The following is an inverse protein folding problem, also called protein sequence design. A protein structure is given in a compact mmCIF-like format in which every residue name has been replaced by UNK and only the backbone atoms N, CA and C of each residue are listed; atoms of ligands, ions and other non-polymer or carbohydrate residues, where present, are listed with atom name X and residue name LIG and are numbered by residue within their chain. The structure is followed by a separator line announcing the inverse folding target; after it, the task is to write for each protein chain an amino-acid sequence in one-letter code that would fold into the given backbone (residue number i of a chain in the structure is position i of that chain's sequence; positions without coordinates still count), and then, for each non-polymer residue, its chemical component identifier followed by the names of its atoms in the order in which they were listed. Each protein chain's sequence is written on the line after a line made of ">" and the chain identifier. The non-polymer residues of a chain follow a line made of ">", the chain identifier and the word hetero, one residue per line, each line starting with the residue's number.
data_IF_105649527898
#
_entry.id   IF_105649527898
#
_cell.length_a   1.000
_cell.length_b   1.000
_cell.length_c   1.000
_cell.angle_alpha   90.00
_cell.angle_beta   90.00
_cell.angle_gamma   90.00
#
_symmetry.space_group_name_H-M   'P 1'
#
loop_
_entity.id
_entity.type
_entity.pdbx_description
1 polymer ?
#
# COMPACT_ATOMS: atom_id res chain seq x y z
N UNK A 1 -31.70 3.74 2.41
CA UNK A 1 -30.57 1.84 2.22
C UNK A 1 -29.66 2.81 3.36
N UNK A 2 -29.01 1.97 3.56
CA UNK A 2 -27.18 2.14 4.72
C UNK A 2 -26.61 2.23 3.61
N UNK A 3 -25.75 3.57 3.59
CA UNK A 3 -24.43 3.20 2.27
C UNK A 3 -23.06 3.17 3.00
N UNK A 4 -23.10 1.65 3.16
CA UNK A 4 -21.83 0.64 3.49
C UNK A 4 -22.10 -0.18 3.03
N UNK A 5 -21.09 -1.22 3.12
CA UNK A 5 -20.91 -2.77 3.36
C UNK A 5 -19.42 -2.99 3.64
N UNK A 6 -19.96 -3.56 5.16
CA UNK A 6 -19.02 -4.20 6.57
C UNK A 6 -20.06 -5.24 6.37
N UNK A 7 -18.82 -6.58 7.24
CA UNK A 7 -18.82 -7.73 7.54
C UNK A 7 -19.96 -8.08 8.30
N UNK A 8 -19.73 -6.97 9.61
CA UNK A 8 -20.60 -6.72 10.75
C UNK A 8 -20.31 -5.84 11.59
N UNK A 9 -21.62 -4.73 11.64
CA UNK A 9 -21.83 -3.77 11.97
C UNK A 9 -21.57 -3.39 13.91
N UNK A 10 -21.96 -4.83 14.53
CA UNK A 10 -21.87 -4.95 15.71
C UNK A 10 -20.88 -4.60 16.18
N UNK A 11 -19.55 -4.91 15.46
CA UNK A 11 -17.83 -4.94 15.56
C UNK A 11 -17.07 -3.22 15.33
N UNK A 12 -18.27 -2.45 15.42
CA UNK A 12 -17.69 -0.81 15.50
C UNK A 12 -17.53 -0.43 17.01
N UNK A 13 -18.00 -0.57 17.83
CA UNK A 13 -17.63 -0.39 19.34
C UNK A 13 -16.25 -0.90 19.53
N UNK A 14 -15.68 -2.09 18.56
CA UNK A 14 -14.38 -2.74 19.05
C UNK A 14 -13.35 -2.13 18.25
N UNK A 15 -13.62 -1.55 17.26
CA UNK A 15 -13.03 -0.91 16.24
C UNK A 15 -12.73 0.45 16.97
N UNK A 16 -13.61 0.89 16.92
CA UNK A 16 -13.66 2.26 18.24
C UNK A 16 -12.49 2.49 19.14
N UNK A 17 -12.47 1.44 20.04
CA UNK A 17 -11.43 1.28 21.22
C UNK A 17 -9.92 0.98 20.51
N UNK A 18 -9.97 0.24 19.08
CA UNK A 18 -8.85 0.77 19.04
C UNK A 18 -8.29 1.72 17.91
N UNK A 19 -9.60 2.30 17.18
CA UNK A 19 -8.81 3.55 16.52
C UNK A 19 -8.53 4.65 17.84
N UNK A 20 -8.96 4.66 18.74
CA UNK A 20 -8.47 5.38 20.70
C UNK A 20 -7.04 5.05 20.39
N UNK A 21 -6.67 4.08 20.39
CA UNK A 21 -5.24 3.61 20.77
C UNK A 21 -4.48 3.82 18.96
N UNK A 22 -4.57 3.79 18.21
CA UNK A 22 -4.10 4.36 17.06
C UNK A 22 -3.67 5.60 16.71
N UNK A 23 -4.76 6.56 17.43
CA UNK A 23 -4.38 8.01 17.43
C UNK A 23 -3.44 8.43 18.26
N UNK A 24 -3.49 7.79 19.55
CA UNK A 24 -2.21 8.58 20.27
C UNK A 24 -0.94 7.75 19.79
N UNK A 25 -0.53 6.85 18.58
CA UNK A 25 0.82 6.44 17.86
C UNK A 25 0.36 7.36 16.33
N UNK A 26 -0.47 8.02 16.03
CA UNK A 26 -0.64 9.01 15.05
C UNK A 26 -0.48 9.93 14.91
N UNK A 27 0.71 10.90 15.41
CA UNK A 27 0.98 12.17 15.84
C UNK A 27 0.46 12.98 14.95
N UNK A 28 1.55 12.77 13.76
CA UNK A 28 0.99 13.61 12.22
C UNK A 28 -0.07 13.84 11.61
N UNK A 29 -1.40 13.04 11.80
CA UNK A 29 -2.30 12.93 11.27
C UNK A 29 -3.19 13.44 12.32
N UNK A 30 -2.94 13.50 13.89
CA UNK A 30 -3.49 14.31 15.18
C UNK A 30 -3.40 15.66 15.30
N UNK A 31 -1.61 15.72 14.44
CA UNK A 31 -1.52 17.30 14.30
C UNK A 31 -2.23 17.55 12.95
N UNK A 32 -2.70 17.47 12.07
CA UNK A 32 -2.94 17.38 10.88
C UNK A 32 -4.43 18.36 11.19
N UNK A 33 -5.44 17.48 11.95
CA UNK A 33 -7.02 17.70 12.63
C UNK A 33 -6.80 19.25 13.54
N UNK A 34 -5.49 19.17 14.35
CA UNK A 34 -5.29 20.25 15.26
C UNK A 34 -4.87 21.76 13.98
N UNK A 35 -4.02 21.35 13.29
CA UNK A 35 -3.43 22.63 12.70
C UNK A 35 -4.87 23.02 11.18
N UNK A 36 -5.46 21.87 10.46
CA UNK A 36 -6.08 22.60 9.74
C UNK A 36 -8.12 22.02 9.88
N UNK A 37 -8.51 21.71 11.10
CA UNK A 37 -9.46 21.79 11.35
C UNK A 37 -10.84 22.38 11.12
N UNK A 38 -10.16 23.37 12.01
CA UNK A 38 -10.82 25.38 11.76
C UNK A 38 -11.02 25.28 10.28
N UNK A 39 -10.50 25.64 9.84
CA UNK A 39 -9.78 26.09 8.21
C UNK A 39 -10.39 25.20 7.09
N UNK A 40 -10.95 23.92 7.22
CA UNK A 40 -11.58 22.73 6.35
C UNK A 40 -10.75 23.16 4.92
N UNK A 41 -9.81 23.04 5.03
CA UNK A 41 -9.20 23.15 3.46
C UNK A 41 -9.36 22.80 2.12
N UNK A 42 -9.86 21.07 2.97
CA UNK A 42 -10.41 20.16 1.78
C UNK A 42 -12.24 20.46 1.79
N UNK A 43 -12.44 21.32 1.68
CA UNK A 43 -14.27 21.78 1.96
C UNK A 43 -14.53 21.35 0.12
N UNK A 44 -15.51 20.64 0.07
CA UNK A 44 -16.00 20.75 -1.12
C UNK A 44 -15.14 19.49 -1.95
N UNK A 45 -14.09 19.05 -1.52
CA UNK A 45 -13.04 17.83 -1.93
C UNK A 45 -13.84 16.15 -1.84
N UNK A 46 -14.34 15.94 -2.71
CA UNK A 46 -15.32 14.40 -2.71
C UNK A 46 -14.48 13.31 -3.15
N UNK A 47 -13.35 12.93 -1.94
CA UNK A 47 -12.78 12.03 -2.20
C UNK A 47 -13.18 10.12 -2.42
N UNK A 48 -12.66 9.71 -3.48
CA UNK A 48 -12.74 7.97 -3.69
C UNK A 48 -11.42 7.75 -2.95
N UNK A 49 -11.60 6.96 -1.70
CA UNK A 49 -10.07 6.49 -1.26
C UNK A 49 -10.49 4.85 -1.21
N UNK A 50 -9.37 4.51 -2.10
CA UNK A 50 -8.84 2.91 -2.50
C UNK A 50 -7.52 2.75 -1.88
N UNK A 51 -7.46 2.31 -0.89
CA UNK A 51 -6.63 1.75 0.03
C UNK A 51 -6.91 0.53 1.26
N UNK A 52 -6.20 0.10 1.58
CA UNK A 52 -6.39 -0.92 2.89
C UNK A 52 -7.30 -0.29 3.85
N UNK A 53 -8.81 -1.18 4.24
CA UNK A 53 -9.04 -0.74 4.90
C UNK A 53 -8.95 -1.02 6.77
N UNK A 54 -7.89 -0.31 7.18
CA UNK A 54 -7.40 -0.85 8.47
C UNK A 54 -7.92 -0.20 9.48
N UNK A 55 -6.81 0.07 10.88
CA UNK A 55 -7.57 0.84 11.92
C UNK A 55 -7.01 2.22 11.47
N UNK A 56 -5.59 1.82 11.49
CA UNK A 56 -4.69 3.18 10.52
C UNK A 56 -5.69 4.15 9.63
N UNK A 57 -5.90 3.09 8.95
CA UNK A 57 -6.38 4.05 7.32
C UNK A 57 -8.18 4.67 8.13
N UNK A 58 -8.50 4.26 8.81
CA UNK A 58 -9.78 4.83 9.32
C UNK A 58 -9.58 6.02 10.42
N UNK A 59 -8.41 6.10 10.82
CA UNK A 59 -8.16 7.33 11.89
C UNK A 59 -7.65 8.27 10.30
N UNK A 60 -7.06 8.43 9.08
CA UNK A 60 -6.56 8.61 7.41
C UNK A 60 -8.08 9.29 7.35
N UNK A 61 -8.85 8.31 7.00
CA UNK A 61 -10.40 8.81 6.61
C UNK A 61 -11.31 9.95 8.15
N UNK A 62 -11.44 9.55 8.85
CA UNK A 62 -11.56 10.63 10.13
C UNK A 62 -10.78 11.83 9.80
N UNK A 63 -9.77 12.14 9.58
CA UNK A 63 -8.93 12.96 9.64
C UNK A 63 -9.20 14.23 7.98
N UNK A 64 -9.41 13.34 6.89
CA UNK A 64 -9.75 13.83 5.87
C UNK A 64 -11.23 14.68 6.08
N UNK A 65 -12.24 14.24 6.77
CA UNK A 65 -13.51 14.49 6.81
C UNK A 65 -13.60 15.12 8.34
N UNK A 66 -13.02 15.14 8.93
CA UNK A 66 -12.47 16.59 9.90
C UNK A 66 -11.75 17.76 9.41
N UNK A 67 -10.73 18.00 8.25
CA UNK A 67 -10.65 18.63 7.19
C UNK A 67 -11.66 19.16 6.32
N UNK A 68 -12.86 18.90 6.36
CA UNK A 68 -14.31 19.03 5.65
C UNK A 68 -14.10 18.28 3.68
N UNK A 69 -13.39 17.10 3.89
CA UNK A 69 -13.53 16.00 2.78
C UNK A 69 -14.91 15.46 3.14
N UNK A 70 -15.97 15.23 1.68
CA UNK A 70 -16.60 14.17 1.63
C UNK A 70 -15.87 13.03 1.34
N UNK A 71 -15.90 12.03 1.68
CA UNK A 71 -14.56 10.51 1.62
C UNK A 71 -15.76 9.21 1.46
N UNK A 72 -15.74 8.69 0.25
CA UNK A 72 -16.40 7.43 0.69
C UNK A 72 -14.82 5.86 0.41
N UNK A 73 -14.69 5.11 0.89
CA UNK A 73 -14.03 4.20 0.83
C UNK A 73 -14.11 2.73 0.73
N UNK A 74 -13.36 1.90 -0.31
CA UNK A 74 -12.74 1.12 -0.64
C UNK A 74 -11.69 -0.16 0.16
N UNK A 75 -11.37 -0.71 0.01
CA UNK A 75 -9.98 -1.56 0.05
C UNK A 75 -9.25 -1.85 -0.99
N UNK A 76 -7.82 -1.61 -1.12
CA UNK A 76 -7.51 -2.23 -2.62
C UNK A 76 -6.79 -3.11 -2.45
N UNK A 77 -7.35 -4.66 -1.31
CA UNK A 77 -7.05 -5.49 -1.05
C UNK A 77 -8.10 -6.73 -0.99
N UNK A 78 -8.21 -7.65 -1.30
CA UNK A 78 -9.04 -8.52 -0.98
C UNK A 78 -9.14 -9.16 0.66
N UNK A 79 -8.12 -9.49 1.03
CA UNK A 79 -7.74 -9.87 2.34
C UNK A 79 -7.01 -8.83 3.47
N UNK A 80 -7.39 -7.84 3.41
CA UNK A 80 -6.35 -6.74 3.86
C UNK A 80 -7.45 -5.87 5.37
N UNK A 81 -9.10 -6.22 4.56
CA UNK A 81 -9.15 -5.37 5.72
C UNK A 81 -9.26 -5.88 7.09
N UNK A 82 -9.63 -4.66 7.72
CA UNK A 82 -9.82 -5.01 9.43
C UNK A 82 -11.41 -4.83 9.97
N UNK A 83 -12.09 -5.71 9.45
CA UNK A 83 -13.34 -5.75 9.68
C UNK A 83 -14.29 -5.04 10.52
N UNK A 84 -13.69 -4.48 11.95
CA UNK A 84 -13.95 -3.92 12.96
C UNK A 84 -13.94 -2.40 12.86
N UNK A 85 -12.57 -2.16 11.77
CA UNK A 85 -12.17 -0.66 11.09
C UNK A 85 -13.43 -0.35 10.00
N UNK A 86 -13.64 -1.19 9.36
CA UNK A 86 -14.72 -0.72 8.47
C UNK A 86 -15.81 -0.52 9.52
N UNK A 87 -16.72 -1.34 10.25
CA UNK A 87 -17.50 -1.29 10.92
C UNK A 87 -17.53 0.41 11.72
N UNK A 88 -16.03 0.52 12.12
CA UNK A 88 -16.14 2.00 12.99
C UNK A 88 -16.65 3.19 12.19
N UNK A 89 -16.02 2.94 10.85
CA UNK A 89 -16.43 4.15 9.92
C UNK A 89 -17.25 4.27 9.40
N UNK A 90 -18.30 2.77 9.08
CA UNK A 90 -19.62 2.71 9.31
C UNK A 90 -20.62 3.64 9.68
N UNK A 91 -20.31 2.74 10.85
CA UNK A 91 -21.24 3.64 12.47
C UNK A 91 -21.23 5.29 12.36
N UNK A 92 -19.82 5.94 12.12
CA UNK A 92 -19.25 6.84 12.08
C UNK A 92 -20.40 8.04 11.29
N UNK A 93 -20.89 7.07 9.88
CA UNK A 93 -21.66 7.55 9.15
C UNK A 93 -20.79 7.94 7.95
N UNK A 94 -20.03 7.30 7.71
CA UNK A 94 -19.15 7.45 6.65
C UNK A 94 -19.17 6.07 5.74
N UNK A 95 -19.14 7.04 4.45
CA UNK A 95 -19.23 5.32 3.32
C UNK A 95 -18.39 4.76 3.57
N UNK A 96 -18.28 3.39 3.60
CA UNK A 96 -17.45 2.43 3.29
C UNK A 96 -17.79 1.02 3.20
N UNK A 97 -17.08 0.37 2.22
CA UNK A 97 -17.11 -0.64 1.61
C UNK A 97 -15.97 -1.69 1.24
N UNK A 98 -15.80 -2.56 2.64
CA UNK A 98 -14.54 -3.36 2.49
C UNK A 98 -15.71 -4.57 3.69
N UNK A 99 -14.91 -5.71 3.52
CA UNK A 99 -14.83 -6.53 3.92
C UNK A 99 -14.07 -7.73 3.60
N UNK A 100 -13.28 -8.15 4.89
CA UNK A 100 -12.12 -9.46 4.84
C UNK A 100 -12.22 -10.42 4.12
N UNK A 101 -11.89 -10.93 2.98
CA UNK A 101 -12.18 -12.17 2.64
C UNK A 101 -13.18 -11.91 1.08
N UNK A 102 -13.66 -10.71 1.00
CA UNK A 102 -14.61 -10.01 -0.47
C UNK A 102 -14.05 -10.73 -2.11
N UNK A 103 -14.29 -11.49 -2.79
CA UNK A 103 -14.51 -11.98 -3.74
C UNK A 103 -13.57 -10.92 -4.29
N UNK A 104 -12.98 -11.36 -6.01
CA UNK A 104 -12.24 -9.97 -7.08
C UNK A 104 -13.75 -9.35 -7.40
N UNK A 105 -14.50 -10.03 -7.82
CA UNK A 105 -15.99 -9.52 -7.94
C UNK A 105 -16.69 -7.91 -7.37
N UNK A 106 -16.90 -9.05 -5.81
CA UNK A 106 -17.28 -7.76 -4.95
C UNK A 106 -16.48 -6.68 -4.75
N UNK A 107 -14.73 -6.81 -4.87
CA UNK A 107 -14.01 -5.72 -4.65
C UNK A 107 -13.73 -5.17 -6.08
N UNK A 108 -14.09 -5.35 -7.06
CA UNK A 108 -14.44 -4.14 -8.39
C UNK A 108 -15.92 -3.31 -7.88
N UNK A 109 -16.94 -4.48 -7.64
CA UNK A 109 -18.16 -3.64 -7.25
C UNK A 109 -18.11 -2.57 -5.95
N UNK A 110 -17.11 -2.85 -4.58
CA UNK A 110 -17.35 -2.17 -3.56
C UNK A 110 -16.81 -0.82 -4.19
N UNK A 111 -15.60 -0.79 -5.17
CA UNK A 111 -14.48 0.29 -5.55
C UNK A 111 -15.59 1.41 -6.78
N UNK A 112 -16.51 0.69 -7.61
CA UNK A 112 -17.57 1.04 -8.15
C UNK A 112 -18.51 2.09 -7.13
N UNK A 113 -19.04 1.27 -6.11
CA UNK A 113 -19.81 2.32 -4.95
C UNK A 113 -19.21 3.47 -4.20
N UNK A 114 -17.53 2.80 -4.31
CA UNK A 114 -16.99 4.30 -3.58
C UNK A 114 -17.11 5.69 -4.86
N UNK A 115 -17.73 5.70 -5.61
CA UNK A 115 -17.28 6.42 -6.74
C UNK A 115 -18.89 7.00 -6.77
N UNK A 116 -20.00 6.39 -5.83
CA UNK A 116 -21.21 7.40 -6.13
C UNK A 116 -21.53 8.44 -4.97
N UNK A 117 -20.96 9.33 -5.17
CA UNK A 117 -21.32 10.72 -4.97
C UNK A 117 -22.47 11.26 -5.51
N UNK A 118 -23.01 12.36 -4.76
CA UNK A 118 -24.45 12.88 -5.25
C UNK A 118 -24.11 14.09 -6.86
N UNK A 119 -22.67 14.80 -6.30
CA UNK A 119 -22.15 15.58 -7.41
C UNK A 119 -20.81 14.81 -8.05
N UNK A 120 -20.95 13.55 -8.04
CA UNK A 120 -19.81 12.73 -8.37
C UNK A 120 -18.30 13.18 -7.99
N UNK A 121 -17.59 11.97 -7.93
CA UNK A 121 -16.15 12.29 -7.00
C UNK A 121 -15.30 13.24 -7.83
N UNK A 122 -13.98 13.92 -7.47
CA UNK A 122 -13.32 14.61 -7.67
C UNK A 122 -11.70 15.17 -7.39
N UNK A 123 -12.13 14.02 -6.34
CA UNK A 123 -10.12 13.31 -6.05
C UNK A 123 -10.55 12.01 -5.52
N UNK A 124 -8.91 11.62 -5.83
CA UNK A 124 -8.92 10.23 -5.75
C UNK A 124 -7.52 9.89 -4.48
N UNK A 125 -7.70 9.44 -3.84
CA UNK A 125 -6.45 8.57 -2.95
C UNK A 125 -6.42 6.96 -3.26
N UNK A 126 -5.17 6.75 -3.67
CA UNK A 126 -5.11 5.91 -4.30
C UNK A 126 -4.08 4.76 -4.07
N UNK A 127 -4.10 3.49 -3.96
CA UNK A 127 -3.11 2.52 -3.58
C UNK A 127 -3.43 1.42 -4.51
N UNK A 128 -1.85 1.60 -5.04
CA UNK A 128 -1.85 0.43 -6.24
C UNK A 128 -2.36 0.70 -7.63
N UNK A 129 -3.40 2.19 -7.72
CA UNK A 129 -3.31 2.48 -8.71
C UNK A 129 -4.89 1.74 -9.38
N UNK A 130 -5.62 1.37 -8.74
CA UNK A 130 -6.28 0.74 -9.13
C UNK A 130 -8.17 1.08 -9.49
N UNK A 131 -7.99 2.47 -8.36
CA UNK A 131 -9.29 3.20 -8.69
C UNK A 131 -8.86 4.58 -9.53
N UNK A 132 -7.98 4.62 -9.61
CA UNK A 132 -7.36 5.52 -11.31
C UNK A 132 -7.53 4.92 -12.55
N UNK A 133 -6.98 3.59 -12.43
CA UNK A 133 -7.02 2.96 -13.87
C UNK A 133 -8.43 2.40 -13.92
N UNK A 134 -9.90 1.88 -13.26
CA UNK A 134 -10.89 2.02 -13.44
C UNK A 134 -11.50 3.04 -13.75
N UNK A 135 -11.40 4.62 -13.35
CA UNK A 135 -11.64 5.82 -14.18
C UNK A 135 -11.49 5.98 -15.79
N UNK A 136 -9.81 5.31 -15.82
CA UNK A 136 -9.35 5.83 -17.05
C UNK A 136 -9.71 4.57 -18.60
N UNK A 137 -9.32 3.65 -17.83
CA UNK A 137 -9.94 2.86 -18.98
C UNK A 137 -11.47 2.25 -19.39
N UNK A 138 -12.24 2.76 -18.32
CA UNK A 138 -13.58 3.15 -18.54
C UNK A 138 -14.05 4.18 -19.56
N UNK A 139 -13.58 5.38 -19.51
CA UNK A 139 -13.33 6.76 -20.12
C UNK A 139 -12.72 6.01 -21.54
N UNK A 140 -11.22 5.61 -22.04
CA UNK A 140 -11.37 4.93 -23.16
C UNK A 140 -12.59 3.94 -23.93
N UNK A 141 -12.81 3.35 -22.79
CA UNK A 141 -13.70 2.17 -23.39
C UNK A 141 -15.13 3.11 -24.09
N UNK A 142 -15.86 3.71 -22.84
CA UNK A 142 -16.88 4.98 -23.76
C UNK A 142 -16.47 5.65 -24.63
N UNK A 143 -15.19 5.73 -25.22
CA UNK A 143 -14.55 6.54 -26.44
C UNK A 143 -14.13 5.28 -27.81
N UNK A 144 -14.93 4.27 -27.40
CA UNK A 144 -15.19 3.32 -28.29
C UNK A 144 -13.87 2.47 -28.60
N UNK A 145 -12.93 2.40 -27.48
CA UNK A 145 -11.41 1.81 -27.72
C UNK A 145 -11.68 0.35 -27.03
N UNK A 146 -10.72 -0.15 -27.81
CA UNK A 146 -10.91 -2.20 -27.51
C UNK A 146 -10.37 -2.41 -25.67
N UNK A 147 -10.75 -2.04 -24.99
CA UNK A 147 -9.68 -2.29 -23.40
C UNK A 147 -9.72 -3.54 -22.89
N UNK A 148 -8.10 -3.47 -22.72
CA UNK A 148 -7.96 -5.18 -22.02
C UNK A 148 -8.30 -5.98 -22.94
N UNK A 149 -7.98 -6.93 -24.53
CA UNK A 149 -8.65 -7.23 -25.58
C UNK A 149 -8.52 -8.43 -25.08
N UNK A 150 -7.21 -8.62 -24.37
CA UNK A 150 -7.12 -10.30 -24.34
C UNK A 150 -6.66 -10.31 -22.72
N UNK A 151 -7.96 -10.60 -21.55
CA UNK A 151 -7.43 -10.86 -20.48
C UNK A 151 -5.66 -11.79 -20.10
N UNK A 152 -4.96 -11.45 -19.15
CA UNK A 152 -4.36 -11.77 -18.81
C UNK A 152 -3.93 -12.49 -17.05
N UNK A 153 -5.11 -12.04 -16.59
CA UNK A 153 -5.43 -12.60 -15.21
C UNK A 153 -6.81 -12.47 -14.83
N UNK A 154 -7.28 -13.27 -13.88
CA UNK A 154 -9.01 -13.23 -13.36
C UNK A 154 -9.16 -11.70 -12.68
N UNK A 155 -8.28 -10.75 -12.67
CA UNK A 155 -8.44 -9.68 -11.93
C UNK A 155 -8.84 -8.73 -13.56
N UNK A 156 -8.21 -8.94 -14.90
CA UNK A 156 -8.40 -8.30 -16.14
C UNK A 156 -9.45 -8.87 -16.42
N UNK A 157 -10.23 -9.77 -16.10
CA UNK A 157 -11.57 -10.50 -16.59
C UNK A 157 -12.59 -9.64 -15.66
N UNK A 158 -12.54 -9.77 -14.43
CA UNK A 158 -13.69 -8.98 -13.82
C UNK A 158 -13.26 -7.46 -13.74
N UNK A 159 -12.37 -6.41 -14.05
CA UNK A 159 -12.64 -4.84 -14.60
C UNK A 159 -13.33 -5.03 -15.53
N UNK A 160 -12.99 -5.80 -16.65
CA UNK A 160 -13.47 -5.31 -17.81
C UNK A 160 -14.69 -6.15 -18.07
N UNK A 161 -15.63 -6.65 -16.80
CA UNK A 161 -16.70 -6.95 -16.54
C UNK A 161 -17.31 -6.03 -15.92
N UNK A 162 -16.85 -5.21 -15.00
CA UNK A 162 -17.59 -4.29 -14.37
C UNK A 162 -17.89 -2.92 -15.22
N UNK A 163 -16.47 -2.81 -15.87
CA UNK A 163 -16.31 -1.26 -16.49
C UNK A 163 -17.59 -1.53 -17.74
N UNK A 164 -17.85 -2.87 -18.38
CA UNK A 164 -18.93 -2.69 -18.96
C UNK A 164 -20.52 -2.56 -18.24
N UNK A 165 -20.59 -3.42 -17.10
CA UNK A 165 -21.88 -3.05 -16.35
C UNK A 165 -22.69 -2.13 -15.73
N UNK A 166 -21.04 -0.92 -15.36
CA UNK A 166 -21.29 0.58 -15.35
C UNK A 166 -21.57 1.31 -16.62
N UNK A 167 -20.80 1.10 -17.78
CA UNK A 167 -21.51 1.77 -19.30
C UNK A 167 -22.67 1.92 -19.47
N UNK A 168 -23.40 0.10 -19.37
CA UNK A 168 -24.68 -0.07 -19.55
C UNK A 168 -25.59 0.48 -18.25
N UNK A 169 -25.34 0.73 -17.40
CA UNK A 169 -26.38 1.57 -16.54
C UNK A 169 -26.16 3.19 -16.66
N UNK A 170 -24.72 3.59 -16.80
CA UNK A 170 -24.45 5.13 -16.51
C UNK A 170 -23.87 5.40 -17.68
N UNK A 171 -23.90 5.31 -19.31
CA UNK A 171 -23.45 5.69 -20.31
C UNK A 171 -22.85 7.10 -20.01
N UNK A 172 -21.63 7.28 -20.05
CA UNK A 172 -21.09 8.73 -20.30
C UNK A 172 -20.45 8.97 -18.89
N UNK A 173 -20.45 7.96 -17.82
CA UNK A 173 -20.37 8.19 -16.52
C UNK A 173 -19.08 8.44 -16.07
N UNK A 174 -17.75 7.45 -16.78
CA UNK A 174 -16.67 7.23 -16.84
C UNK A 174 -15.90 8.43 -17.40
N UNK A 175 -16.04 9.23 -18.71
CA UNK A 175 -15.89 9.81 -19.06
C UNK A 175 -15.92 11.61 -18.49
N UNK A 176 -17.19 11.74 -17.75
CA UNK A 176 -17.74 12.90 -16.94
C UNK A 176 -16.84 12.71 -15.18
N UNK A 177 -16.48 11.34 -15.04
CA UNK A 177 -15.61 11.31 -13.47
C UNK A 177 -14.70 11.83 -14.00
N UNK A 178 -13.99 11.06 -15.08
CA UNK A 178 -12.36 11.65 -15.35
C UNK A 178 -12.39 12.74 -15.16
N UNK A 179 -12.97 14.26 -16.22
CA UNK A 179 -12.84 15.12 -16.28
C UNK A 179 -13.30 15.90 -15.02
N UNK A 180 -14.03 15.40 -13.90
CA UNK A 180 -14.35 16.04 -12.54
C UNK A 180 -13.18 15.88 -11.85
N UNK A 181 -12.22 14.76 -12.19
CA UNK A 181 -11.06 14.65 -10.96
C UNK A 181 -10.11 15.66 -11.67
N UNK A 182 -9.49 16.08 -10.47
CA UNK A 182 -8.76 17.48 -10.29
C UNK A 182 -7.56 16.67 -9.73
N UNK A 183 -7.19 15.82 -9.59
CA UNK A 183 -5.38 15.29 -8.79
C UNK A 183 -6.03 13.73 -8.26
N UNK A 184 -5.06 13.12 -8.27
CA UNK A 184 -4.43 11.87 -7.73
C UNK A 184 -3.65 11.65 -6.38
N UNK A 185 -3.23 10.99 -5.31
CA UNK A 185 -2.50 10.70 -4.42
C UNK A 185 -2.23 9.51 -4.38
N UNK A 186 -0.91 8.80 -4.63
CA UNK A 186 -0.90 7.29 -4.80
C UNK A 186 0.02 6.97 -3.54
N UNK A 187 0.13 5.77 -3.15
CA UNK A 187 0.61 5.26 -1.72
C UNK A 187 1.61 4.46 -2.39
N UNK A 188 1.89 3.51 -3.15
CA UNK A 188 2.94 2.77 -3.54
C UNK A 188 3.10 2.35 -4.59
N UNK A 189 4.69 1.90 -4.57
CA UNK A 189 5.62 1.35 -5.68
C UNK A 189 5.18 1.17 -7.05
N UNK A 190 4.05 0.33 -6.73
CA UNK A 190 3.47 -0.65 -8.06
C UNK A 190 2.44 0.37 -8.85
N UNK A 191 1.55 1.50 -7.86
CA UNK A 191 0.71 2.32 -8.62
C UNK A 191 1.43 3.48 -8.76
N UNK A 192 2.51 4.09 -8.57
CA UNK A 192 3.52 5.43 -8.80
C UNK A 192 4.02 4.58 -10.42
N UNK A 193 4.56 2.98 -10.64
CA UNK A 193 4.73 3.15 -11.94
C UNK A 193 3.93 3.13 -13.13
N UNK A 194 2.42 2.51 -12.68
CA UNK A 194 1.45 2.79 -13.24
C UNK A 194 1.17 3.91 -13.94
N UNK A 195 1.06 5.39 -12.51
CA UNK A 195 1.03 6.19 -13.28
C UNK A 195 1.91 7.33 -14.10
N UNK A 196 3.45 6.61 -14.30
CA UNK A 196 4.37 7.04 -15.05
C UNK A 196 4.16 6.54 -16.16
N UNK A 197 3.81 5.36 -16.43
CA UNK A 197 3.64 4.92 -17.77
C UNK A 197 2.07 5.34 -17.98
N UNK A 198 1.17 5.95 -17.64
CA UNK A 198 0.53 6.68 -18.60
C UNK A 198 0.44 8.04 -18.47
N UNK A 199 1.72 8.44 -17.73
CA UNK A 199 1.80 9.91 -18.28
C UNK A 199 3.09 9.97 -19.59
N UNK A 200 3.57 8.83 -19.55
CA UNK A 200 4.63 8.55 -20.64
C UNK A 200 3.65 8.61 -21.98
N UNK A 201 2.62 7.63 -21.74
CA UNK A 201 1.49 7.46 -23.20
C UNK A 201 0.76 8.48 -22.83
N UNK A 202 0.46 9.88 -22.45
CA UNK A 202 -0.17 10.70 -22.58
C UNK A 202 -1.28 10.67 -21.93
N UNK A 203 -1.56 9.67 -21.33
CA UNK A 203 -3.12 8.78 -20.90
C UNK A 203 -3.15 9.31 -19.40
N UNK A 204 -2.78 10.34 -18.96
CA UNK A 204 -2.78 10.96 -17.40
C UNK A 204 -3.28 12.11 -17.58
N UNK A 205 -4.46 12.51 -17.49
CA UNK A 205 -5.33 13.43 -18.19
C UNK A 205 -5.25 15.03 -16.57
N UNK A 206 -5.08 14.10 -15.36
CA UNK A 206 -4.81 14.68 -14.03
C UNK A 206 -3.23 15.17 -13.20
N UNK A 207 -3.34 15.98 -12.46
CA UNK A 207 -1.73 15.65 -12.49
C UNK A 207 -2.47 14.63 -10.89
N UNK A 208 -1.01 13.92 -10.52
CA UNK A 208 -0.92 12.75 -9.63
C UNK A 208 0.44 13.21 -8.74
N UNK A 209 0.16 13.22 -7.31
CA UNK A 209 1.27 13.18 -5.93
C UNK A 209 1.81 11.20 -6.17
N UNK A 210 2.93 11.48 -6.49
CA UNK A 210 3.01 10.28 -6.02
C UNK A 210 4.10 10.22 -4.16
N UNK A 211 2.88 9.55 -3.60
CA UNK A 211 3.29 9.94 -1.90
C UNK A 211 4.52 8.84 -1.56
N UNK A 212 4.91 7.62 -2.20
CA UNK A 212 5.47 6.17 -2.18
C UNK A 212 6.90 6.96 -2.30
N UNK A 213 7.10 8.18 -2.65
CA UNK A 213 9.04 8.61 -3.14
C UNK A 213 9.14 10.10 -2.17
N UNK A 214 8.11 10.44 -1.50
CA UNK A 214 8.31 11.06 -0.10
C UNK A 214 9.62 10.46 0.76
N UNK A 215 10.47 10.89 1.07
CA UNK A 215 11.49 10.54 2.00
C UNK A 215 11.08 9.82 3.24
N UNK A 216 9.74 10.59 4.06
CA UNK A 216 9.13 10.58 5.08
C UNK A 216 8.28 9.22 5.03
N UNK A 217 7.96 8.66 3.77
CA UNK A 217 6.74 7.56 2.88
C UNK A 217 8.02 6.51 3.11
N UNK A 218 8.74 6.16 2.06
CA UNK A 218 9.57 5.06 1.05
C UNK A 218 10.60 4.82 2.19
N UNK A 219 11.34 5.79 3.26
CA UNK A 219 12.50 5.16 3.58
C UNK A 219 11.76 5.29 4.97
N UNK A 220 10.58 4.92 5.64
CA UNK A 220 10.04 4.65 6.98
C UNK A 220 9.06 3.61 6.74
N UNK A 221 7.81 3.97 5.93
CA UNK A 221 6.84 2.49 5.60
C UNK A 221 7.71 1.34 4.92
N UNK A 222 7.97 1.79 4.16
CA UNK A 222 8.32 0.53 3.62
C UNK A 222 9.56 -0.18 4.05
N UNK A 223 10.39 0.50 4.86
CA UNK A 223 11.60 0.07 5.60
C UNK A 223 10.98 -0.41 6.94
N UNK A 224 10.17 0.42 7.63
CA UNK A 224 10.53 0.04 9.22
C UNK A 224 9.07 -0.42 9.57
N UNK A 225 7.86 0.06 8.56
CA UNK A 225 6.59 -0.93 8.43
C UNK A 225 7.05 -2.07 8.01
N UNK A 226 7.48 -2.65 7.51
CA UNK A 226 7.79 -4.11 6.88
C UNK A 226 8.86 -4.90 8.17
N UNK A 227 10.18 -3.88 8.59
CA UNK A 227 10.92 -4.48 9.57
C UNK A 227 9.74 -5.06 11.22
N UNK A 228 8.66 -4.07 11.13
CA UNK A 228 7.70 -4.44 12.46
C UNK A 228 6.95 -5.67 11.57
N UNK A 229 6.11 -5.36 10.76
CA UNK A 229 4.85 -6.69 10.38
C UNK A 229 5.70 -8.01 9.75
N UNK A 230 6.28 -7.90 8.36
CA UNK A 230 6.29 -9.21 8.19
C UNK A 230 7.14 -10.66 9.31
N UNK A 231 7.33 -10.59 10.21
CA UNK A 231 7.98 -11.58 11.18
C UNK A 231 6.53 -11.99 12.13
N UNK A 232 5.65 -10.58 12.53
CA UNK A 232 4.38 -10.76 13.23
C UNK A 232 4.00 -11.76 12.06
N UNK A 233 3.42 -11.34 11.03
CA UNK A 233 2.73 -12.25 9.99
C UNK A 233 2.69 -13.51 9.58
N UNK A 234 4.42 -13.95 9.72
CA UNK A 234 4.95 -15.23 9.44
C UNK A 234 4.53 -16.01 11.27
N UNK A 235 4.49 -15.42 12.17
CA UNK A 235 4.17 -16.32 13.67
C UNK A 235 3.42 -16.50 13.82
N UNK A 236 2.26 -15.36 13.19
CA UNK A 236 0.59 -15.13 13.34
C UNK A 236 0.27 -16.37 12.56
N UNK A 237 0.45 -16.70 11.09
CA UNK A 237 0.22 -17.83 10.37
C UNK A 237 0.45 -18.79 10.80
N UNK A 238 2.57 -19.18 11.30
CA UNK A 238 2.95 -20.63 11.32
C UNK A 238 2.90 -20.84 12.89
N UNK A 239 3.04 -19.83 13.47
CA UNK A 239 4.06 -20.14 15.00
C UNK A 239 5.37 -20.97 14.94
N UNK A 240 6.00 -20.20 13.52
CA UNK A 240 7.04 -20.70 13.50
C UNK A 240 8.29 -19.38 14.18
N UNK A 241 8.96 -20.82 15.01
CA UNK A 241 10.67 -19.60 15.61
C UNK A 241 11.42 -19.49 14.89
N UNK A 242 11.92 -17.96 14.38
CA UNK A 242 12.63 -17.81 13.35
C UNK A 242 14.08 -17.94 14.11
N UNK A 243 14.41 -17.79 14.94
CA UNK A 243 15.78 -18.32 15.62
C UNK A 243 16.46 -20.16 15.06
N UNK A 244 17.84 -19.73 14.08
CA UNK A 244 17.94 -20.74 13.58
C UNK A 244 17.58 -20.86 11.89
N UNK A 245 16.62 -20.24 11.55
CA UNK A 245 15.88 -21.03 10.53
C UNK A 245 16.57 -20.16 9.48
N UNK A 246 17.29 -20.76 8.05
CA UNK A 246 17.41 -19.90 6.99
C UNK A 246 16.45 -19.05 6.03
N UNK A 247 16.34 -17.81 6.27
CA UNK A 247 15.45 -17.21 5.88
C UNK A 247 15.96 -16.82 3.94
N UNK A 248 15.05 -16.78 3.23
CA UNK A 248 15.75 -16.20 2.15
C UNK A 248 15.20 -14.87 1.74
N UNK A 249 15.70 -13.82 1.40
CA UNK A 249 14.50 -12.48 1.10
C UNK A 249 15.12 -11.90 -0.06
N UNK A 250 14.00 -12.04 -1.58
CA UNK A 250 14.42 -11.79 -2.89
C UNK A 250 14.21 -10.37 -2.67
N UNK A 251 15.41 -9.58 -3.01
CA UNK A 251 14.97 -7.59 -3.43
C UNK A 251 15.91 -7.44 -1.91
N UNK A 252 16.50 -6.27 -2.43
CA UNK A 252 17.26 -5.46 -1.10
C UNK A 252 16.80 -4.31 -1.50
N UNK A 253 15.89 -3.68 -2.12
CA UNK A 253 15.48 -2.27 -1.99
C UNK A 253 14.70 -1.93 -0.57
N UNK A 254 14.18 -0.68 -0.40
CA UNK A 254 13.68 -0.66 1.07
C UNK A 254 12.44 -1.67 1.92
N UNK A 255 11.90 -2.02 0.96
CA UNK A 255 11.04 -3.26 1.43
C UNK A 255 11.89 -4.57 1.57
N UNK A 256 12.64 -4.62 0.52
CA UNK A 256 14.03 -6.07 0.97
C UNK A 256 14.95 -5.79 2.51
N UNK A 257 15.22 -4.24 2.84
CA UNK A 257 15.83 -4.12 3.98
C UNK A 257 15.34 -4.61 5.19
N UNK A 258 13.81 -3.46 5.05
CA UNK A 258 13.36 -3.75 6.36
C UNK A 258 13.17 -5.60 6.30
N UNK A 259 13.05 -6.12 5.46
CA UNK A 259 12.51 -7.56 5.62
C UNK A 259 13.68 -8.39 5.96
N UNK A 260 14.92 -7.96 5.45
CA UNK A 260 15.80 -8.65 5.90
C UNK A 260 16.30 -8.69 7.97
N UNK A 261 16.48 -7.08 7.94
CA UNK A 261 16.69 -6.48 9.56
C UNK A 261 15.39 -7.31 10.18
N UNK A 262 13.79 -7.52 10.00
CA UNK A 262 13.58 -8.07 11.13
C UNK A 262 13.37 -9.46 11.34
N UNK A 263 13.64 -10.79 10.22
CA UNK A 263 13.98 -12.05 9.96
C UNK A 263 15.13 -11.94 11.11
N UNK A 264 16.49 -11.46 10.55
CA UNK A 264 17.75 -11.18 11.52
C UNK A 264 17.53 -10.81 13.14
N UNK A 265 16.54 -9.86 13.24
CA UNK A 265 16.60 -8.81 14.79
C UNK A 265 16.07 -10.32 15.48
N UNK A 266 15.04 -11.18 14.10
CA UNK A 266 14.03 -12.63 15.14
C UNK A 266 15.65 -14.19 15.24
N UNK A 267 16.34 -13.57 14.72
CA UNK A 267 17.67 -14.50 15.30
C UNK A 267 17.72 -15.21 13.94
N UNK A 268 17.10 -15.40 12.59
CA UNK A 268 17.17 -16.02 11.56
C UNK A 268 18.78 -15.68 10.71
N UNK A 269 19.46 -17.02 10.03
CA UNK A 269 20.34 -17.13 9.48
C UNK A 269 19.43 -16.38 7.84
N UNK A 270 19.99 -15.04 7.41
CA UNK A 270 19.49 -14.51 6.17
C UNK A 270 20.06 -14.26 5.22
N UNK A 271 19.81 -15.03 4.05
CA UNK A 271 20.24 -14.51 2.64
C UNK A 271 19.60 -13.10 2.03
N UNK A 272 20.38 -13.11 0.95
CA UNK A 272 19.75 -12.04 -0.15
C UNK A 272 19.89 -12.41 -1.45
N UNK A 273 18.31 -12.51 -2.16
CA UNK A 273 18.90 -12.25 -3.76
C UNK A 273 18.81 -11.32 -3.87
N UNK A 274 19.66 -10.55 -5.11
CA UNK A 274 19.14 -9.49 -5.99
C UNK A 274 19.76 -8.78 -7.28
N UNK A 275 19.20 -7.92 -8.01
CA UNK A 275 19.55 -7.94 -9.46
C UNK A 275 19.69 -6.58 -9.56
N UNK A 276 19.86 -5.80 -8.78
CA UNK A 276 20.77 -4.35 -8.81
C UNK A 276 21.96 -4.33 -7.86
N UNK A 277 23.28 -4.11 -8.86
CA UNK A 277 24.73 -3.78 -8.18
C UNK A 277 24.62 -3.06 -7.03
N UNK A 278 23.99 -2.06 -6.90
CA UNK A 278 24.10 -0.87 -5.58
C UNK A 278 23.32 -1.90 -4.36
N UNK A 279 22.23 -2.31 -4.53
CA UNK A 279 21.57 -3.03 -3.82
C UNK A 279 22.36 -4.52 -3.37
N UNK A 280 23.22 -4.63 -3.86
CA UNK A 280 23.79 -6.50 -3.62
C UNK A 280 24.68 -6.01 -2.69
N UNK A 281 25.76 -4.75 -3.09
CA UNK A 281 26.73 -4.43 -2.48
C UNK A 281 25.87 -4.01 -0.94
N UNK A 282 25.10 -3.09 -0.94
CA UNK A 282 24.47 -2.83 0.69
C UNK A 282 24.26 -3.69 0.98
N UNK A 283 23.32 -4.73 0.90
CA UNK A 283 23.19 -6.12 1.60
C UNK A 283 24.65 -6.75 1.97
N UNK A 284 25.30 -6.75 1.24
CA UNK A 284 26.71 -7.25 1.69
C UNK A 284 27.66 -6.65 2.60
N UNK A 285 27.43 -5.07 2.52
CA UNK A 285 27.69 -4.33 3.88
C UNK A 285 27.04 -4.19 4.32
N UNK A 286 25.89 -4.47 4.73
CA UNK A 286 25.22 -4.86 6.18
C UNK A 286 25.14 -6.27 6.78
N UNK A 287 26.55 -7.10 6.13
CA UNK A 287 26.47 -8.34 6.61
C UNK A 287 25.65 -9.61 5.82
N UNK A 288 24.67 -9.07 5.35
CA UNK A 288 24.30 -10.69 4.59
C UNK A 288 24.92 -10.95 3.41
N UNK A 289 24.85 -12.69 3.49
CA UNK A 289 25.36 -13.32 2.43
C UNK A 289 24.11 -12.84 0.85
N UNK A 290 24.57 -12.37 -0.04
CA UNK A 290 24.00 -11.95 -1.49
C UNK A 290 24.31 -13.72 -2.69
N UNK A 291 23.35 -14.08 -2.39
CA UNK A 291 23.02 -15.39 -3.40
C UNK A 291 22.53 -15.43 -4.38
N UNK A 292 22.07 -16.69 -5.04
CA UNK A 292 21.47 -16.93 -6.63
C UNK A 292 20.46 -17.96 -5.59
N UNK A 293 19.14 -17.78 -5.49
CA UNK A 293 17.95 -18.32 -5.21
C UNK A 293 18.03 -19.99 -5.52
N UNK A 294 18.49 -19.90 -6.43
CA UNK A 294 19.22 -21.65 -7.16
C UNK A 294 19.99 -22.43 -5.87
N UNK A 295 20.75 -21.90 -5.68
CA UNK A 295 21.94 -22.41 -4.53
C UNK A 295 21.53 -22.38 -3.35
N UNK A 296 20.11 -21.97 -2.96
CA UNK A 296 19.61 -21.99 -1.72
C UNK A 296 18.32 -22.57 -1.65
N UNK A 297 17.82 -23.10 -2.61
CA UNK A 297 16.59 -23.35 -2.74
C UNK A 297 16.30 -24.64 -1.77
N UNK A 298 16.96 -25.36 -1.86
CA UNK A 298 16.73 -27.00 -1.54
C UNK A 298 16.85 -26.60 0.09
N UNK A 299 17.48 -25.76 1.07
CA UNK A 299 18.23 -25.63 2.31
C UNK A 299 17.75 -24.83 2.82
N UNK A 300 17.05 -24.03 2.53
CA UNK A 300 16.30 -22.57 3.09
C UNK A 300 14.94 -22.93 3.84
N UNK A 301 14.59 -22.64 4.78
CA UNK A 301 13.29 -23.01 5.53
C UNK A 301 12.40 -22.05 5.24
N UNK A 302 12.75 -20.60 4.81
CA UNK A 302 11.65 -19.00 4.38
C UNK A 302 11.99 -18.72 3.28
N UNK A 303 11.24 -17.88 2.39
CA UNK A 303 11.39 -17.17 1.00
C UNK A 303 10.22 -16.71 1.55
N UNK A 304 11.09 -15.44 1.03
CA UNK A 304 10.24 -13.82 1.11
C UNK A 304 10.63 -12.96 -0.36
N UNK A 305 9.38 -13.11 -1.03
CA UNK A 305 9.13 -11.89 -2.28
C UNK A 305 9.56 -10.61 -1.97
N UNK A 306 9.71 -9.52 -2.16
CA UNK A 306 10.03 -7.72 -1.91
C UNK A 306 10.08 -6.98 -2.82
N UNK A 307 10.11 -7.79 -3.94
CA UNK A 307 10.70 -6.74 -5.49
C UNK A 307 9.69 -5.77 -5.97
N UNK A 308 8.42 -6.21 -5.82
CA UNK A 308 7.66 -5.52 -7.26
C UNK A 308 7.82 -5.95 -8.33
N UNK A 309 8.18 -6.75 -8.84
CA UNK A 309 8.63 -7.93 -10.05
C UNK A 309 7.26 -9.09 -10.05
N UNK A 310 7.47 -9.43 -11.37
CA UNK A 310 6.94 -10.80 -11.58
C UNK A 310 7.95 -12.22 -11.71
N UNK A 311 7.29 -13.20 -11.00
CA UNK A 311 7.95 -14.27 -11.49
C UNK A 311 9.46 -14.83 -10.74
N UNK A 312 9.02 -14.49 -9.66
CA UNK A 312 10.77 -14.18 -8.77
C UNK A 312 10.68 -15.64 -8.36
N UNK A 313 10.00 -16.48 -7.75
CA UNK A 313 9.52 -17.59 -7.55
C UNK A 313 8.54 -18.21 -8.44
N UNK A 314 9.18 -19.46 -9.23
CA UNK A 314 8.90 -19.74 -9.75
C UNK A 314 8.63 -21.35 -9.32
N UNK A 315 7.99 -22.09 -10.19
CA UNK A 315 7.41 -23.40 -9.94
C UNK A 315 8.74 -24.29 -10.20
N UNK A 316 9.49 -24.10 -10.70
CA UNK A 316 10.30 -24.92 -10.36
C UNK A 316 11.48 -24.90 -8.87
N UNK A 317 11.50 -23.81 -8.83
CA UNK A 317 11.76 -23.39 -7.34
C UNK A 317 10.89 -23.47 -6.23
N UNK A 318 9.68 -23.90 -6.37
CA UNK A 318 9.09 -24.80 -5.09
C UNK A 318 8.84 -26.08 -5.20
N UNK A 319 8.97 -26.74 -6.32
CA UNK A 319 9.30 -28.13 -6.63
C UNK A 319 10.63 -28.34 -6.34
N UNK A 320 11.83 -27.77 -5.85
CA UNK A 320 12.96 -28.25 -5.17
C UNK A 320 13.31 -27.73 -3.57
N UNK A 321 12.42 -27.16 -3.11
CA UNK A 321 12.25 -26.76 -1.91
C UNK A 321 11.78 -27.65 -1.35
N UNK A 322 12.23 -28.13 0.19
CA UNK A 322 11.86 -28.47 1.09
C UNK A 322 11.22 -28.79 1.81
N UNK A 323 10.38 -30.02 2.52
CA UNK A 323 9.29 -30.17 3.06
C UNK A 323 8.85 -29.06 3.98
N UNK A 324 7.64 -28.34 3.95
CA UNK A 324 7.31 -27.25 4.65
C UNK A 324 8.16 -26.13 4.67
N UNK A 325 8.79 -25.57 3.42
CA UNK A 325 9.39 -24.48 3.36
C UNK A 325 8.02 -23.44 3.11
N UNK A 326 8.52 -22.21 3.83
CA UNK A 326 7.32 -21.38 4.10
C UNK A 326 7.75 -20.27 2.67
N UNK A 327 6.48 -20.04 2.00
CA UNK A 327 6.90 -19.24 1.07
C UNK A 327 5.85 -18.31 0.80
N UNK A 328 5.85 -16.96 1.19
CA UNK A 328 5.43 -15.99 1.49
C UNK A 328 5.46 -14.41 0.12
N UNK A 329 4.98 -13.58 0.32
CA UNK A 329 5.41 -12.12 -0.35
C UNK A 329 4.72 -10.68 0.35
N UNK A 330 5.37 -10.11 0.28
CA UNK A 330 5.27 -8.78 1.12
C UNK A 330 4.82 -7.45 0.50
N UNK A 331 5.71 -8.26 -1.42
CA UNK A 331 5.16 -6.88 -2.13
C UNK A 331 3.45 -6.49 -2.55
N UNK A 332 3.63 -5.44 -2.67
CA UNK A 332 1.53 -4.89 -3.40
C UNK A 332 1.11 -6.24 -4.10
N UNK A 333 1.17 -7.06 -5.09
CA UNK A 333 0.58 -7.89 -5.67
C UNK A 333 1.16 -9.36 -5.55
N UNK A 334 0.58 -10.15 -6.27
CA UNK A 334 0.83 -11.47 -5.61
C UNK A 334 1.05 -12.60 -7.24
N UNK A 335 1.99 -11.35 -7.58
CA UNK A 335 2.39 -12.33 -8.98
C UNK A 335 3.88 -12.68 -8.79
N UNK A 336 4.13 -11.89 -7.55
CA UNK A 336 6.05 -12.05 -7.58
C UNK A 336 6.15 -13.55 -7.45
N UNK A 337 5.31 -14.27 -6.59
CA UNK A 337 5.26 -15.89 -6.62
C UNK A 337 4.50 -16.65 -7.63
N UNK A 338 4.56 -17.81 -8.35
CA UNK A 338 4.16 -18.29 -9.41
C UNK A 338 2.88 -19.02 -9.55
N UNK A 339 1.53 -18.39 -8.62
CA UNK A 339 0.68 -18.77 -7.88
C UNK A 339 0.40 -19.61 -8.41
N UNK A 340 -0.72 -18.92 -10.07
CA UNK A 340 -0.93 -19.63 -10.61
C UNK A 340 -0.44 -21.27 -11.38
N UNK A 341 0.43 -21.21 -11.47
CA UNK A 341 1.27 -22.66 -11.53
C UNK A 341 0.61 -23.77 -10.88
N UNK A 342 0.45 -23.43 -9.21
CA UNK A 342 0.10 -24.38 -8.35
C UNK A 342 -1.31 -24.48 -8.82
N UNK A 343 -2.32 -24.27 -9.37
CA UNK A 343 -3.87 -24.19 -8.97
C UNK A 343 -4.07 -25.72 -9.60
N UNK A 344 -3.49 -26.43 -9.94
CA UNK A 344 -3.43 -28.15 -10.30
C UNK A 344 -3.01 -28.73 -9.17
N UNK A 345 -2.11 -28.17 -8.41
CA UNK A 345 -1.66 -29.01 -7.23
C UNK A 345 -2.84 -29.21 -6.39
N UNK A 346 -2.36 -30.65 -5.38
CA UNK A 346 -3.81 -30.91 -4.19
C UNK A 346 -3.10 -29.86 -3.11
N UNK A 347 -3.52 -28.52 -2.99
CA UNK A 347 -4.67 -27.51 -2.25
C UNK A 347 -4.83 -28.22 -0.47
N UNK A 348 -4.34 -27.60 0.69
CA UNK A 348 -4.95 -28.33 1.98
C UNK A 348 -4.67 -26.72 2.60
N UNK A 349 -6.23 -25.95 2.96
CA UNK A 349 -6.26 -25.08 4.04
C UNK A 349 -6.44 -25.74 5.38
N UNK A 350 -5.07 -25.15 5.93
CA UNK A 350 -4.83 -24.97 7.37
C UNK A 350 -5.71 -23.78 8.34
N UNK A 351 -5.59 -22.97 7.82
CA UNK A 351 -6.96 -21.86 8.32
C UNK A 351 -6.72 -20.38 7.50
N UNK A 352 -7.69 -19.74 7.89
CA UNK A 352 -7.49 -18.41 7.30
C UNK A 352 -5.56 -17.88 6.69
N UNK A 353 -5.38 -17.67 5.33
CA UNK A 353 -4.39 -17.30 4.35
C UNK A 353 -3.26 -18.37 4.61
N UNK A 354 -3.55 -19.54 5.02
CA UNK A 354 -2.48 -20.46 5.64
C UNK A 354 -3.06 -21.96 4.62
N UNK A 355 -2.07 -21.47 3.57
CA UNK A 355 -2.33 -23.07 3.04
C UNK A 355 -0.97 -24.03 2.34
N UNK A 356 -1.34 -25.58 2.63
CA UNK A 356 -0.32 -26.32 2.55
C UNK A 356 -0.34 -27.05 1.00
N UNK A 357 0.58 -26.79 0.34
CA UNK A 357 0.69 -27.58 -1.39
C UNK A 357 1.20 -28.42 -1.28
N UNK A 358 0.98 -29.58 -1.95
CA UNK A 358 1.79 -30.55 -2.24
C UNK A 358 2.31 -30.46 -3.15
N UNK A 359 3.63 -30.86 -3.52
CA UNK A 359 4.15 -30.74 -4.82
C UNK A 359 4.17 -32.56 -5.28
N UNK A 360 4.53 -32.64 -7.02
CA UNK A 360 5.00 -34.04 -7.95
C UNK A 360 5.83 -34.83 -7.05
N UNK A 361 6.89 -34.33 -6.13
CA UNK A 361 7.69 -35.00 -5.22
C UNK A 361 7.21 -35.93 -3.81
N UNK A 362 6.14 -35.01 -3.30
CA UNK A 362 5.63 -35.53 -2.59
C UNK A 362 6.05 -34.66 -1.47
N UNK A 363 6.99 -33.64 -1.82
CA UNK A 363 7.47 -32.43 -0.41
C UNK A 363 6.35 -31.21 -0.48
N UNK A 364 6.09 -30.72 0.48
CA UNK A 364 4.83 -29.78 1.14
C UNK A 364 5.79 -28.65 1.04
N UNK A 365 4.74 -27.53 0.73
CA UNK A 365 5.09 -26.20 0.81
C UNK A 365 3.72 -25.52 1.71
N UNK A 366 4.37 -24.71 2.41
CA UNK A 366 3.25 -23.54 3.20
C UNK A 366 3.40 -22.05 2.35
N UNK A 367 2.12 -22.03 1.70
CA UNK A 367 2.09 -20.71 0.91
C UNK A 367 1.35 -19.55 1.99
N UNK A 368 1.87 -19.02 1.94
CA UNK A 368 0.65 -17.33 3.02
C UNK A 368 0.34 -16.24 1.95
N UNK A 369 -1.42 -15.98 2.72
CA UNK A 369 -1.91 -15.49 1.58
C UNK A 369 -1.91 -15.58 0.44
N UNK A 370 -2.25 -16.73 0.17
CA UNK A 370 -2.21 -17.32 -1.73
C UNK A 370 -1.31 -16.41 -2.42
N UNK A 371 -0.21 -15.95 -2.05
CA UNK A 371 0.65 -15.34 -2.48
C UNK A 371 0.91 -13.50 -2.62
N UNK A 372 -0.63 -12.98 -1.84
CA UNK A 372 -0.67 -11.78 -1.68
C UNK A 372 0.00 -11.28 -0.47
N UNK A 373 -0.21 -9.72 -0.03
CA UNK A 373 0.51 -9.47 0.78
C UNK A 373 0.83 -10.32 2.49
N UNK A 374 1.52 -10.98 2.70
CA UNK A 374 1.75 -11.77 4.00
C UNK A 374 0.92 -10.70 5.58
N UNK A 375 2.02 -9.45 5.59
CA UNK A 375 1.62 -8.93 6.82
C UNK A 375 0.31 -7.95 6.88
N UNK A 376 -0.40 -8.21 6.02
CA UNK A 376 -1.96 -7.83 6.05
C UNK A 376 -2.96 -9.00 6.20
N UNK A 377 -2.46 -10.11 5.07
CA UNK A 377 -3.42 -11.14 5.39
C UNK A 377 -3.41 -11.68 6.06
N UNK A 378 -2.47 -12.28 7.27
CA UNK A 378 -1.96 -13.25 7.95
C UNK A 378 -1.91 -12.19 9.79
N UNK A 379 -1.80 -11.06 9.19
CA UNK A 379 -1.43 -10.11 10.22
C UNK A 379 -2.53 -8.62 10.60
N UNK A 380 -1.73 -7.82 10.89
CA UNK A 380 -2.33 -6.36 10.59
C UNK A 380 -1.98 -5.56 9.85
N UNK A 381 -0.98 -5.80 9.65
CA UNK A 381 -0.21 -4.58 8.72
C UNK A 381 0.97 -3.89 9.46
N UNK A 382 1.38 -2.71 8.62
CA UNK A 382 2.41 -2.17 9.56
C UNK A 382 1.74 -0.97 10.64
N UNK A 383 2.78 -0.64 11.56
CA UNK A 383 2.19 -0.36 12.98
C UNK A 383 1.75 1.00 13.02
N UNK A 384 0.90 1.73 13.76
CA UNK A 384 -0.18 2.83 13.55
C UNK A 384 1.47 4.57 13.27
N UNK A 385 2.32 4.70 14.42
CA UNK A 385 3.60 5.27 13.66
C UNK A 385 4.15 6.02 12.31
N UNK A 386 4.16 4.22 12.16
CA UNK A 386 5.13 3.99 10.71
C UNK A 386 3.73 4.98 9.53
N UNK A 387 2.57 4.19 9.67
CA UNK A 387 1.61 4.49 8.81
C UNK A 387 0.91 6.56 9.03
N UNK A 388 1.38 6.79 10.60
CA UNK A 388 1.29 8.13 10.86
C UNK A 388 2.18 8.71 9.90
N UNK A 389 3.12 8.60 9.59
CA UNK A 389 4.34 9.31 8.42
C UNK A 389 3.73 9.43 6.92
N UNK A 390 3.39 8.09 6.67
CA UNK A 390 2.84 7.77 5.19
C UNK A 390 1.53 8.45 4.98
N UNK A 391 0.60 8.75 6.51
CA UNK A 391 -1.05 9.21 5.60
C UNK A 391 -0.99 10.64 6.24
N UNK A 392 -0.16 11.48 6.63
CA UNK A 392 0.72 12.63 6.98
C UNK A 392 0.45 12.80 5.59
N UNK A 393 1.65 12.70 4.87
CA UNK A 393 1.88 12.75 3.11
C UNK A 393 0.56 12.75 2.61
N UNK A 394 -0.13 12.10 2.76
CA UNK A 394 -1.34 12.02 2.08
C UNK A 394 -2.27 13.05 2.44
N UNK A 395 -2.55 13.04 3.64
CA UNK A 395 -3.58 14.73 3.79
C UNK A 395 -2.79 15.66 3.10
N UNK A 396 -1.53 15.84 3.28
CA UNK A 396 -1.08 17.04 3.24
C UNK A 396 -0.86 17.05 1.01
N UNK A 397 -0.88 16.30 0.43
CA UNK A 397 -0.65 15.80 -0.86
C UNK A 397 -2.19 16.09 -1.13
N UNK A 398 -3.28 15.55 -0.86
CA UNK A 398 -4.52 15.80 -1.13
C UNK A 398 -4.96 17.35 -0.68
N UNK A 399 -4.69 17.80 0.31
CA UNK A 399 -4.35 19.49 0.47
C UNK A 399 -4.09 20.14 -0.57
N UNK A 400 -2.65 19.77 -1.23
CA UNK A 400 -1.92 20.57 -1.82
C UNK A 400 -2.70 20.16 -3.62
N UNK A 401 -3.04 19.36 -3.96
CA UNK A 401 -3.56 18.97 -5.02
C UNK A 401 -5.52 19.91 -5.15
N UNK A 402 -5.94 19.66 -3.87
CA UNK A 402 -7.02 20.18 -4.15
C UNK A 402 -7.08 22.05 -3.90
N UNK A 403 -6.28 23.07 -3.16
CA UNK A 403 -5.94 24.18 -2.41
C UNK A 403 -4.74 24.65 -3.95
N UNK A 404 -4.09 23.51 -4.61
CA UNK A 404 -3.01 24.40 -5.44
C UNK A 404 -2.95 23.44 -6.69
N UNK A 405 -3.59 22.81 -6.87
CA UNK A 405 -3.81 21.91 -8.09
C UNK A 405 -3.38 22.81 -9.61
N UNK A 406 -4.32 23.75 -9.82
CA UNK A 406 -4.27 24.74 -10.80
C UNK A 406 -2.59 25.36 -11.56
N UNK A 407 -1.80 24.96 -9.97
CA UNK A 407 -0.33 25.31 -10.54
C UNK A 407 0.33 23.50 -11.03
N UNK A 408 -0.14 22.87 -11.10
CA UNK A 408 0.20 21.32 -11.77
C UNK A 408 -0.53 21.37 -13.35
N UNK A 409 0.37 20.68 -14.17
CA UNK A 409 0.30 20.13 -15.17
C UNK A 409 -0.65 18.65 -15.27
N UNK A 410 -1.27 18.16 -15.68
CA UNK A 410 -1.24 16.39 -15.92
C UNK A 410 0.53 15.99 -15.24
N UNK A 411 0.38 15.07 -15.12
CA UNK A 411 1.88 14.38 -14.98
C UNK A 411 1.95 14.24 -13.44
N UNK A 412 2.91 13.37 -13.00
CA UNK A 412 3.63 12.77 -11.91
C UNK A 412 4.31 13.64 -10.67
N UNK A 413 4.09 13.63 -9.69
CA UNK A 413 5.16 14.95 -8.70
C UNK A 413 5.56 14.20 -7.89
N UNK A 414 6.50 14.60 -6.83
CA UNK A 414 6.96 14.07 -5.60
C UNK A 414 6.36 15.17 -4.98
N UNK A 415 5.66 15.06 -3.34
CA UNK A 415 5.37 16.02 -2.37
C UNK A 415 6.73 17.27 -2.04
N UNK A 416 6.51 18.47 -2.55
CA UNK A 416 7.42 19.37 -2.20
C UNK A 416 8.11 18.87 -0.99
N UNK A 417 9.35 19.39 -0.88
CA UNK A 417 10.36 19.21 -0.08
C UNK A 417 9.90 19.72 1.72
N UNK A 418 9.68 20.45 1.46
CA UNK A 418 9.51 21.50 2.94
C UNK A 418 8.34 20.54 3.51
N UNK A 419 7.36 20.33 2.73
CA UNK A 419 6.00 19.40 3.27
C UNK A 419 5.94 18.06 3.57
N UNK A 420 7.49 17.62 3.25
CA UNK A 420 8.45 15.92 3.60
C UNK A 420 9.22 16.34 5.00
N UNK A 421 9.82 17.08 4.88
CA UNK A 421 10.08 17.53 6.24
C UNK A 421 9.11 18.13 7.47
N UNK A 422 7.99 18.79 6.81
CA UNK A 422 6.81 19.08 7.93
C UNK A 422 6.25 17.99 8.13
N UNK A 423 6.37 16.45 7.69
CA UNK A 423 5.66 15.60 8.32
C UNK A 423 6.99 14.52 9.28
N UNK A 424 7.66 14.51 8.93
CA UNK A 424 9.04 14.39 10.02
C UNK A 424 8.84 15.22 11.25
N UNK A 425 8.99 16.52 10.96
CA UNK A 425 8.82 17.23 12.49
C UNK A 425 7.37 16.74 13.30
N UNK A 426 6.34 16.29 12.89
CA UNK A 426 5.36 17.01 13.18
C UNK A 426 5.58 14.68 14.40
N UNK A 427 6.50 14.40 13.98
CA UNK A 427 6.65 12.77 14.83
C UNK A 427 7.66 13.03 15.52
N UNK A 428 8.45 14.04 15.61
CA UNK A 428 9.36 14.17 16.73
C UNK A 428 9.23 14.21 18.07
N UNK A 429 8.62 15.17 18.61
CA UNK A 429 8.16 15.83 19.78
C UNK A 429 7.48 14.03 20.63
N UNK A 430 6.60 13.07 19.96
CA UNK A 430 6.17 11.96 19.92
C UNK A 430 7.39 10.98 20.56
N UNK A 431 8.22 11.00 19.90
CA UNK A 431 9.46 10.18 20.28
C UNK A 431 10.39 10.88 20.92
N UNK A 432 10.09 12.16 21.74
CA UNK A 432 11.46 12.76 22.48
C UNK A 432 12.42 13.94 21.74
N UNK A 433 12.84 13.50 20.55
CA UNK A 433 13.44 13.94 19.87
C UNK A 433 13.63 15.71 19.72
N UNK A 434 14.48 16.21 20.17
CA UNK A 434 15.22 17.60 20.18
C UNK A 434 15.94 17.89 18.99
N UNK A 435 15.72 18.84 18.03
CA UNK A 435 16.63 18.80 17.18
C UNK A 435 17.49 20.07 17.12
N UNK A 436 18.65 20.13 16.74
CA UNK A 436 19.93 20.90 16.97
C UNK A 436 19.29 22.19 16.04
N UNK A 437 19.75 23.29 16.45
CA UNK A 437 19.14 24.63 15.53
C UNK A 437 20.40 24.97 15.15
N UNK A 438 20.58 25.37 13.79
CA UNK A 438 21.17 26.18 13.10
C UNK A 438 21.47 27.82 13.31
N UNK A 439 22.69 27.97 13.79
CA UNK A 439 23.15 29.89 13.22
C UNK A 439 23.20 30.23 12.34
N UNK A 440 22.72 31.79 12.46
CA UNK A 440 22.70 32.27 10.33
C UNK A 440 24.28 31.67 9.68
N UNK A 441 25.30 31.93 10.73
CA UNK A 441 26.22 31.79 9.88
C UNK A 441 26.99 30.19 9.49
N UNK A 442 26.29 29.35 10.70
CA UNK A 442 25.70 28.16 10.26
C UNK A 442 25.10 27.99 8.65
N UNK A 443 23.77 28.59 8.87
CA UNK A 443 23.27 28.18 7.60
C UNK A 443 23.60 28.52 6.47
N UNK A 444 24.06 29.83 6.63
CA UNK A 444 24.99 30.48 5.23
C UNK A 444 25.51 29.70 4.63
N UNK A 445 26.77 29.14 5.61
CA UNK A 445 28.00 28.47 5.33
C UNK A 445 27.31 27.24 4.25
N UNK A 446 26.02 26.18 4.62
CA UNK A 446 25.83 25.53 3.87
C UNK A 446 24.52 25.56 2.94
N UNK A 447 24.32 27.09 2.67
CA UNK A 447 23.01 27.53 1.81
C UNK A 447 22.07 27.28 1.96
N UNK A 448 21.58 27.07 3.41
CA UNK A 448 20.17 26.94 3.85
C UNK A 448 19.64 27.80 4.26
N UNK A 449 18.05 27.93 4.54
CA UNK A 449 17.37 28.91 5.94
C UNK A 449 17.85 27.64 7.57
N UNK A 450 17.81 28.91 8.41
CA UNK A 450 17.66 28.39 9.85
C UNK A 450 16.59 27.24 9.95
N UNK A 451 15.75 27.33 8.87
CA UNK A 451 14.32 26.41 9.15
C UNK A 451 14.20 25.41 8.43
N UNK A 452 15.27 25.26 7.35
CA UNK A 452 14.87 23.94 6.61
C UNK A 452 14.20 24.89 5.02
N UNK A 453 13.88 24.09 3.87
CA UNK A 453 14.51 22.79 4.07
C UNK A 453 16.38 22.60 3.98
N UNK A 454 16.68 21.35 4.54
CA UNK A 454 18.01 21.18 4.87
C UNK A 454 18.51 20.22 3.40
N UNK A 455 18.27 19.76 2.97
CA UNK A 455 18.44 18.93 1.68
C UNK A 455 17.78 19.55 0.51
N UNK A 456 18.41 19.76 -0.99
CA UNK A 456 18.02 19.98 -2.13
C UNK A 456 16.77 19.18 -2.21
N UNK A 457 15.99 19.45 -3.32
CA UNK A 457 14.67 18.99 -3.86
C UNK A 457 14.66 17.66 -4.31
N UNK A 458 15.56 17.19 -4.98
CA UNK A 458 16.52 15.65 -5.74
C UNK A 458 17.21 15.00 -4.59
N UNK A 459 17.68 15.56 -3.56
CA UNK A 459 18.09 14.11 -2.36
C UNK A 459 17.18 13.70 -1.85
N UNK A 460 17.45 12.43 -1.37
CA UNK A 460 16.76 10.89 -1.39
C UNK A 460 17.64 10.18 -0.09
N UNK A 461 18.48 10.42 1.14
CA UNK A 461 18.60 10.06 2.10
C UNK A 461 18.70 8.46 1.79
#
# INVERSE_FOLDING_TARGET
>A
MTDYVVKDIALADFGRKELNIAETEMPGLMACRAEFGESKPLKGARIVGSLHMTIQTAVLIETLVALGADVRWASCNIFSTQDHAAAAIAEAGIPVFAVKGQSLEEHWDYLDESFQFADGANMILDDGGDATLYVLLGARAEAGEEIIPVPQSDEEVVIKAQIKKRMEQSPGWFTKTRDAIKGVSEETTTGVHRLYDLHKKGELPFPAINVNDSVTKSKFDNKYGCKESLVDGIRRATDTMMAGKVAVVCGYGDVGKGSAASLRGAGARVKVTEVDPICALQAAMDGFEVVLLEDVVDSADIFITTTGNKDVIRIEHMREMKDMAIVGNIGHFDNEIQVANLRNHKWTNIKDQVDMIEMPSGSRIILLSEGRLLNLGNATGHPSFVMSASFTNQVLAQIELWTNGQSYQPGVYILPKHLDEKVARLHLDRIGVKLTKLNKDQADYIGVTTEGPFKPEHYRY
#
